data_IF_979045055763
#
_entry.id   IF_979045055763
#
_cell.length_a   1.000
_cell.length_b   1.000
_cell.length_c   1.000
_cell.angle_alpha   90.00
_cell.angle_beta   90.00
_cell.angle_gamma   90.00
#
_symmetry.space_group_name_H-M   'P 1'
#
loop_
_entity.id
_entity.type
_entity.pdbx_description
1 polymer ?
#
# COMPACT_ATOMS: atom_id res chain seq x y z
N UNK A 1 -8.79 14.41 18.57
CA UNK A 1 -8.94 14.24 17.18
C UNK A 1 -7.80 14.41 15.80
N UNK A 2 -7.88 15.96 15.81
CA UNK A 2 -6.74 16.27 14.57
C UNK A 2 -5.35 16.00 15.02
N UNK A 3 -4.91 16.34 16.58
CA UNK A 3 -4.16 15.66 16.26
C UNK A 3 -3.57 14.23 16.12
N UNK A 4 -4.17 13.59 16.03
CA UNK A 4 -3.76 11.90 15.84
C UNK A 4 -4.05 11.40 14.32
N UNK A 5 -4.85 12.67 13.75
CA UNK A 5 -4.40 12.69 11.74
C UNK A 5 -3.02 13.30 11.27
N UNK A 6 -2.89 14.82 12.26
CA UNK A 6 -1.86 15.59 12.03
C UNK A 6 -0.42 14.82 12.64
N UNK A 7 -0.02 13.87 13.34
CA UNK A 7 0.65 13.13 13.71
C UNK A 7 1.04 12.10 12.64
N UNK A 8 -0.09 11.62 11.86
CA UNK A 8 0.01 10.28 10.86
C UNK A 8 -0.32 8.82 11.39
N UNK A 9 -0.48 9.38 13.30
CA UNK A 9 -0.67 7.56 13.78
C UNK A 9 -2.00 7.34 13.24
N UNK A 10 -3.10 8.03 12.53
CA UNK A 10 -4.26 6.78 11.85
C UNK A 10 -4.03 6.09 10.48
N UNK A 11 -2.43 6.73 9.70
CA UNK A 11 -1.97 6.16 8.94
C UNK A 11 -1.16 4.65 9.30
N UNK A 12 -0.38 4.95 10.50
CA UNK A 12 0.13 3.62 11.57
C UNK A 12 -0.73 2.82 11.51
N UNK A 13 -2.01 2.81 12.04
CA UNK A 13 -3.28 2.12 12.53
C UNK A 13 -3.29 1.66 11.06
N UNK A 14 -3.73 1.86 10.32
CA UNK A 14 -4.05 1.39 8.51
C UNK A 14 -2.93 0.20 8.27
N UNK A 15 -1.74 0.61 8.05
CA UNK A 15 -0.36 0.28 8.10
C UNK A 15 -0.58 -1.12 9.19
N UNK A 16 -0.90 -0.91 10.04
CA UNK A 16 -1.37 -1.91 11.18
C UNK A 16 -2.01 -3.16 10.75
N UNK A 17 -3.55 -3.06 10.09
CA UNK A 17 -4.67 -3.71 9.32
C UNK A 17 -3.69 -4.17 8.20
N UNK A 18 -3.36 -3.56 7.41
CA UNK A 18 -3.03 -4.07 6.01
C UNK A 18 -1.75 -5.19 6.83
N UNK A 19 -1.09 -4.89 7.30
CA UNK A 19 -0.06 -5.95 7.70
C UNK A 19 -1.24 -7.17 8.41
N UNK A 20 -1.50 -7.29 9.28
CA UNK A 20 -2.52 -8.35 9.96
C UNK A 20 -3.71 -8.76 8.54
N UNK A 21 -3.72 -7.95 7.15
CA UNK A 21 -4.74 -8.92 6.17
C UNK A 21 -3.46 -9.67 5.35
N UNK A 22 -1.99 -8.97 5.50
CA UNK A 22 -1.06 -10.02 5.07
C UNK A 22 -0.97 -10.80 5.49
N UNK A 23 -0.64 -11.05 6.62
CA UNK A 23 -0.75 -12.43 7.79
C UNK A 23 -2.03 -13.00 7.58
N UNK A 24 -3.19 -12.51 7.63
CA UNK A 24 -4.25 -13.52 7.06
C UNK A 24 -4.13 -14.56 6.05
N UNK A 25 -3.79 -13.55 4.63
CA UNK A 25 -3.90 -14.26 3.51
C UNK A 25 -3.14 -15.07 3.58
N UNK A 26 -1.73 -14.96 4.02
CA UNK A 26 -0.55 -15.94 4.08
C UNK A 26 -1.02 -16.90 4.69
N UNK A 27 -1.56 -16.64 5.88
CA UNK A 27 -2.88 -18.30 6.61
C UNK A 27 -3.28 -18.80 6.07
N UNK A 28 -4.29 -18.34 4.91
CA UNK A 28 -4.90 -19.32 4.46
C UNK A 28 -4.45 -19.75 3.04
N UNK A 29 -3.20 -19.39 3.11
CA UNK A 29 -2.26 -20.32 1.88
C UNK A 29 -2.18 -18.78 0.39
N UNK A 30 -2.20 -18.04 0.48
CA UNK A 30 -2.09 -17.42 -0.18
C UNK A 30 -0.96 -16.87 -0.89
N UNK A 31 -0.42 -17.23 -2.13
CA UNK A 31 1.09 -17.14 -2.20
C UNK A 31 1.69 -15.49 -1.88
N UNK A 32 2.93 -15.42 -1.21
CA UNK A 32 3.54 -13.73 -1.50
C UNK A 32 3.60 -12.70 -2.33
N UNK A 33 3.48 -13.05 -3.95
CA UNK A 33 3.31 -12.61 -4.94
C UNK A 33 2.06 -11.97 -5.43
N UNK A 34 1.14 -12.64 -4.69
CA UNK A 34 -0.39 -12.25 -4.92
C UNK A 34 -0.81 -11.48 -3.69
N UNK A 35 0.02 -11.86 -2.66
CA UNK A 35 -0.43 -10.83 -1.44
C UNK A 35 0.36 -9.53 -1.74
N UNK A 36 1.75 -9.48 -2.00
CA UNK A 36 2.31 -8.38 -2.47
C UNK A 36 1.43 -7.50 -3.91
N UNK A 37 0.78 -8.18 -4.86
CA UNK A 37 -0.25 -7.61 -5.65
C UNK A 37 -1.25 -6.86 -5.04
N UNK A 38 -1.84 -7.05 -4.54
CA UNK A 38 -2.77 -6.32 -4.10
C UNK A 38 -2.65 -5.48 -2.79
N UNK A 39 -1.92 -5.77 -1.70
CA UNK A 39 -1.47 -4.65 -0.54
C UNK A 39 -0.44 -4.06 -0.78
N UNK A 40 0.73 -3.76 -1.53
CA UNK A 40 1.88 -3.14 -1.76
C UNK A 40 1.21 -2.08 -2.45
N UNK A 41 0.49 -1.77 -3.29
CA UNK A 41 -0.38 -0.07 -3.68
C UNK A 41 -0.38 0.68 -2.75
N UNK A 42 -1.70 0.16 -1.85
CA UNK A 42 -1.86 0.24 -0.54
C UNK A 42 -1.23 0.62 0.49
N UNK A 43 -0.04 0.21 0.81
CA UNK A 43 1.41 0.17 1.79
C UNK A 43 2.17 1.46 1.40
N UNK A 44 2.45 1.53 0.17
CA UNK A 44 3.27 2.53 -0.52
C UNK A 44 1.88 3.72 -0.50
N UNK A 45 0.71 4.21 -0.72
CA UNK A 45 -0.65 5.01 -1.00
C UNK A 45 -0.49 5.46 0.38
N UNK A 46 -0.49 4.62 1.86
CA UNK A 46 -0.05 4.95 2.62
C UNK A 46 1.17 5.21 3.44
N UNK A 47 2.12 5.09 2.94
CA UNK A 47 3.27 5.86 3.31
C UNK A 47 3.33 7.40 2.71
N UNK A 48 2.66 7.15 1.45
CA UNK A 48 2.93 8.76 1.05
C UNK A 48 1.95 9.82 1.89
N UNK A 49 0.93 8.79 2.20
CA UNK A 49 0.14 9.95 3.10
C UNK A 49 0.75 10.36 4.29
N UNK A 50 1.18 9.15 5.18
CA UNK A 50 1.94 9.81 6.04
C UNK A 50 3.19 10.52 5.93
N UNK A 51 3.86 10.37 4.65
CA UNK A 51 4.76 11.70 4.26
C UNK A 51 4.03 12.99 4.48
N UNK A 52 3.17 13.20 3.82
CA UNK A 52 2.41 14.08 3.65
C UNK A 52 1.74 15.21 4.50
N UNK A 53 1.18 13.96 5.52
CA UNK A 53 0.44 14.63 6.97
C UNK A 53 1.44 15.04 7.85
N UNK A 54 2.51 14.79 7.76
CA UNK A 54 3.72 14.97 9.25
C UNK A 54 4.61 15.80 7.99
N UNK A 55 4.03 16.81 7.38
CA UNK A 55 5.06 17.32 6.69
C UNK A 55 6.55 17.11 6.10
N UNK A 56 6.66 15.92 5.43
CA UNK A 56 7.98 15.36 4.92
C UNK A 56 8.32 15.73 3.83
N UNK A 57 9.60 15.62 3.76
CA UNK A 57 10.29 16.37 2.44
C UNK A 57 9.72 15.45 1.10
N UNK A 58 9.24 16.58 -0.13
CA UNK A 58 8.39 15.62 -1.61
C UNK A 58 8.99 14.61 -1.70
N UNK A 59 10.29 14.04 -2.04
CA UNK A 59 11.01 12.85 -2.52
C UNK A 59 10.56 11.28 -1.94
N UNK A 60 9.74 11.79 -0.66
CA UNK A 60 9.01 10.84 0.43
C UNK A 60 7.57 10.51 0.29
N UNK A 61 7.19 11.74 -0.66
CA UNK A 61 5.69 11.37 -1.33
C UNK A 61 5.52 10.66 -2.30
N UNK A 62 6.75 11.30 -3.09
CA UNK A 62 6.53 11.34 -4.83
C UNK A 62 7.06 9.93 -5.02
N UNK A 63 7.79 9.39 -4.61
CA UNK A 63 8.39 7.97 -5.12
C UNK A 63 7.43 7.30 -4.53
N UNK A 64 6.93 6.87 -3.53
CA UNK A 64 6.04 5.54 -2.79
C UNK A 64 4.91 5.68 -4.19
N UNK A 65 3.99 7.51 -4.35
CA UNK A 65 3.29 7.54 -4.99
C UNK A 65 3.71 6.76 -6.71
N UNK A 66 5.20 7.02 -7.01
CA UNK A 66 5.00 6.40 -8.47
C UNK A 66 5.23 5.35 -8.36
N UNK A 67 5.94 4.67 -7.38
CA UNK A 67 6.31 2.94 -7.15
C UNK A 67 4.87 2.50 -7.00
N UNK A 68 3.51 2.76 -6.74
CA UNK A 68 2.47 2.61 -6.73
C UNK A 68 1.97 1.71 -7.85
N UNK A 69 1.94 2.68 -8.98
CA UNK A 69 1.44 2.61 -10.35
C UNK A 69 2.04 0.98 -11.17
N UNK A 70 3.50 0.55 -11.12
CA UNK A 70 3.92 -0.07 -11.59
C UNK A 70 3.60 -1.74 -11.25
N UNK A 71 3.57 -1.52 -9.84
CA UNK A 71 2.97 -2.64 -8.78
C UNK A 71 1.65 -2.90 -9.28
N UNK A 72 0.93 -1.95 -9.52
CA UNK A 72 -0.81 -1.73 -9.43
C UNK A 72 -0.77 -2.64 -11.31
N UNK A 73 0.10 -1.96 -12.01
CA UNK A 73 0.08 -3.31 -13.28
C UNK A 73 0.87 -4.83 -13.43
N UNK A 74 1.57 -4.80 -12.68
CA UNK A 74 1.98 -6.29 -11.92
C UNK A 74 0.67 -7.06 -11.57
N UNK A 75 -0.39 -6.72 -10.71
CA UNK A 75 -0.72 -6.89 -10.01
C UNK A 75 -2.16 -7.10 -11.19
N UNK A 76 -2.96 -6.19 -12.19
CA UNK A 76 -3.37 -6.52 -13.25
C UNK A 76 -2.82 -7.71 -14.33
N UNK A 77 -1.76 -8.00 -14.53
CA UNK A 77 -1.13 -8.76 -15.17
C UNK A 77 -1.18 -9.82 -14.88
N UNK A 78 -0.62 -10.38 -13.74
CA UNK A 78 -0.96 -11.19 -12.92
C UNK A 78 -2.20 -11.88 -12.62
N UNK A 79 -3.19 -11.13 -12.76
CA UNK A 79 -5.03 -11.30 -12.44
C UNK A 79 -5.81 -11.41 -14.21
N UNK A 80 -4.79 -11.65 -15.25
CA UNK A 80 -5.30 -11.32 -16.33
C UNK A 80 -6.29 -11.04 -16.79
N UNK A 81 -6.69 -9.54 -16.34
CA UNK A 81 -6.97 -8.36 -16.62
C UNK A 81 -6.98 -7.55 -17.46
N UNK A 82 -5.48 -7.36 -18.24
CA UNK A 82 -5.08 -6.96 -19.36
C UNK A 82 -5.19 -7.65 -20.41
N UNK A 83 -5.64 -8.63 -20.44
CA UNK A 83 -5.35 -9.45 -21.82
C UNK A 83 -6.98 -9.42 -22.30
N UNK A 84 -6.94 -9.08 -23.73
CA UNK A 84 -8.27 -8.69 -24.66
C UNK A 84 -8.15 -9.79 -25.25
N UNK A 85 -9.25 -10.60 -25.33
CA UNK A 85 -9.69 -11.93 -25.49
C UNK A 85 -10.00 -11.49 -27.56
#
# INVERSE_FOLDING_TARGET
MTEFFASGHAVDVVLAVLLAEALLLKFRGTSWPEIAGVLLPAVLMMIALRAAVTGAAWPLIAIPLTLAFPVHIYDLHRRNLLRKD
#
